data_IF_650841713217
#
_entry.id   IF_650841713217
#
_cell.length_a   1.000
_cell.length_b   1.000
_cell.length_c   1.000
_cell.angle_alpha   90.00
_cell.angle_beta   90.00
_cell.angle_gamma   90.00
#
_symmetry.space_group_name_H-M   'P 1'
#
loop_
_entity.id
_entity.type
_entity.pdbx_description
1 polymer ?
#
# COMPACT_ATOMS: atom_id res chain seq x y z
N UNK A 1 -68.79 -13.28 4.26
CA UNK A 1 -68.59 -11.82 5.08
C UNK A 1 -67.95 -12.45 6.48
N UNK A 2 -68.43 -13.60 7.35
CA UNK A 2 -67.93 -14.34 8.47
C UNK A 2 -66.40 -14.52 8.02
N UNK A 3 -66.30 -15.53 6.86
CA UNK A 3 -65.25 -16.28 6.67
C UNK A 3 -64.08 -14.97 5.77
N UNK A 4 -64.21 -13.68 5.69
CA UNK A 4 -63.37 -12.66 5.17
C UNK A 4 -63.02 -12.15 6.53
N UNK A 5 -64.28 -12.07 7.67
CA UNK A 5 -63.30 -10.72 8.96
C UNK A 5 -62.58 -12.06 9.85
N UNK A 6 -63.07 -13.47 9.67
CA UNK A 6 -62.48 -14.54 10.16
C UNK A 6 -60.76 -14.55 9.52
N UNK A 7 -60.71 -14.64 8.50
CA UNK A 7 -59.50 -14.48 7.78
C UNK A 7 -58.53 -13.55 7.79
N UNK A 8 -59.12 -12.28 8.10
CA UNK A 8 -58.59 -10.65 8.29
C UNK A 8 -57.64 -11.15 10.15
N UNK A 9 -58.70 -11.34 10.54
CA UNK A 9 -58.93 -11.91 12.47
C UNK A 9 -56.91 -12.29 12.56
N UNK A 10 -57.32 -13.39 11.81
CA UNK A 10 -56.13 -14.38 11.59
C UNK A 10 -54.94 -14.53 11.10
N UNK A 11 -54.52 -13.31 9.88
CA UNK A 11 -53.80 -12.96 9.62
C UNK A 11 -53.16 -11.68 10.60
N UNK A 12 -54.29 -10.97 11.11
CA UNK A 12 -53.50 -9.79 11.77
C UNK A 12 -53.02 -10.35 13.23
N UNK A 13 -53.81 -11.56 13.55
CA UNK A 13 -52.97 -12.38 14.78
C UNK A 13 -52.05 -13.38 14.55
N UNK A 14 -51.61 -13.54 13.29
CA UNK A 14 -50.65 -13.91 13.05
C UNK A 14 -48.61 -13.22 12.41
N UNK A 15 -49.26 -11.95 12.35
CA UNK A 15 -48.29 -11.09 12.03
C UNK A 15 -47.37 -10.45 13.43
N UNK A 16 -46.29 -10.74 13.43
CA UNK A 16 -45.23 -10.47 14.56
C UNK A 16 -45.20 -9.09 14.59
N UNK A 17 -46.09 -8.31 15.03
CA UNK A 17 -45.49 -6.90 14.78
C UNK A 17 -44.22 -6.22 16.14
N UNK A 18 -44.10 -7.11 16.64
CA UNK A 18 -43.03 -6.70 18.05
C UNK A 18 -41.86 -6.88 17.11
N UNK A 19 -41.90 -7.83 16.14
CA UNK A 19 -40.25 -8.85 15.80
C UNK A 19 -39.33 -7.47 15.21
N UNK A 20 -39.64 -6.61 14.15
CA UNK A 20 -39.06 -4.92 14.15
C UNK A 20 -38.16 -4.69 15.11
N UNK A 21 -39.80 -3.55 16.73
CA UNK A 21 -38.41 -3.46 17.55
C UNK A 21 -37.84 -4.32 18.33
N UNK A 22 -37.79 -5.70 18.09
CA UNK A 22 -37.06 -6.46 19.18
C UNK A 22 -35.89 -6.17 18.26
N UNK A 23 -35.72 -6.54 16.80
CA UNK A 23 -34.34 -6.52 16.31
C UNK A 23 -33.94 -5.30 16.67
N UNK A 24 -34.30 -4.07 15.98
CA UNK A 24 -33.89 -3.19 16.11
C UNK A 24 -33.42 -2.84 17.36
N UNK A 25 -33.85 -2.78 18.67
CA UNK A 25 -33.35 -2.90 20.16
C UNK A 25 -32.04 -3.67 20.45
N UNK A 26 -32.53 -4.83 19.78
CA UNK A 26 -31.07 -5.65 20.31
C UNK A 26 -29.54 -5.13 19.16
N UNK A 27 -30.23 -4.77 18.13
CA UNK A 27 -29.17 -4.26 17.16
C UNK A 27 -28.36 -3.19 17.50
N UNK A 28 -29.59 -1.94 18.20
CA UNK A 28 -28.88 -0.58 19.17
C UNK A 28 -28.03 -1.18 20.09
N UNK A 29 -28.31 -2.10 21.24
CA UNK A 29 -28.09 -2.92 22.20
C UNK A 29 -26.46 -3.06 22.09
N UNK A 30 -26.35 -3.97 20.97
CA UNK A 30 -25.33 -4.50 20.18
C UNK A 30 -23.95 -3.47 19.99
N UNK A 31 -24.07 -2.32 19.15
CA UNK A 31 -23.53 -1.34 19.06
C UNK A 31 -23.38 -0.86 19.93
N UNK A 32 -23.85 -0.55 21.24
CA UNK A 32 -23.65 0.02 22.34
C UNK A 32 -22.27 -0.57 22.78
N UNK A 33 -22.43 -1.81 22.94
CA UNK A 33 -21.61 -3.10 23.43
C UNK A 33 -20.06 -2.85 22.80
N UNK A 34 -20.32 -3.07 21.84
CA UNK A 34 -19.21 -2.86 20.69
C UNK A 34 -18.19 -1.12 20.89
N UNK A 35 -19.29 -0.40 21.18
CA UNK A 35 -18.60 1.14 21.56
C UNK A 35 -17.36 1.32 22.76
N UNK A 36 -18.36 0.60 24.01
CA UNK A 36 -17.65 -0.12 25.09
C UNK A 36 -16.16 -0.26 24.73
N UNK A 37 -16.11 -1.40 23.39
CA UNK A 37 -14.60 -1.78 23.32
C UNK A 37 -13.76 -1.04 22.17
N UNK A 38 -13.84 0.25 21.43
CA UNK A 38 -13.48 1.26 20.89
C UNK A 38 -14.11 1.06 19.71
N UNK A 39 -15.51 0.16 19.42
CA UNK A 39 -15.56 -0.18 17.92
C UNK A 39 -17.03 0.67 17.91
N UNK A 40 -16.91 1.30 16.90
CA UNK A 40 -18.02 2.50 16.08
C UNK A 40 -18.95 2.11 15.24
N UNK A 41 -19.94 1.93 15.08
CA UNK A 41 -21.21 1.25 14.57
C UNK A 41 -21.75 2.01 14.05
N UNK A 42 -21.36 2.53 12.75
CA UNK A 42 -22.22 3.84 12.16
C UNK A 42 -23.86 3.04 11.77
N UNK A 43 -23.89 2.11 10.80
CA UNK A 43 -24.98 1.38 10.47
C UNK A 43 -24.95 -0.19 11.52
N UNK A 44 -25.98 0.30 11.74
CA UNK A 44 -26.82 -0.84 13.09
C UNK A 44 -26.50 -2.40 12.46
N UNK A 45 -27.27 -2.24 10.64
CA UNK A 45 -27.50 -3.22 10.23
C UNK A 45 -26.28 -4.32 9.87
N UNK A 46 -25.04 -3.71 9.59
CA UNK A 46 -23.49 -4.34 9.94
C UNK A 46 -23.26 -5.06 10.92
N UNK A 47 -24.16 -4.69 12.02
CA UNK A 47 -23.93 -6.08 12.80
C UNK A 47 -23.96 -7.51 12.41
N UNK A 48 -25.17 -7.30 11.74
CA UNK A 48 -25.65 -8.83 11.16
C UNK A 48 -24.48 -9.59 10.08
N UNK A 49 -24.25 -8.77 9.31
CA UNK A 49 -23.03 -8.69 8.56
C UNK A 49 -21.71 -9.42 8.91
N UNK A 50 -21.50 -8.27 9.73
CA UNK A 50 -20.29 -8.62 10.58
C UNK A 50 -20.21 -10.27 11.73
N UNK A 51 -21.27 -10.41 11.78
CA UNK A 51 -22.01 -12.13 12.65
C UNK A 51 -21.43 -13.11 11.57
N UNK A 52 -22.03 -12.96 10.34
CA UNK A 52 -22.68 -14.01 9.24
C UNK A 52 -21.03 -13.96 8.34
N UNK A 53 -20.27 -12.96 8.31
CA UNK A 53 -18.73 -12.91 7.29
C UNK A 53 -18.25 -13.90 7.59
N UNK A 54 -17.50 -14.58 6.99
CA UNK A 54 -16.66 -16.01 6.41
C UNK A 54 -15.51 -15.71 5.69
N UNK A 55 -15.26 -14.28 4.89
CA UNK A 55 -14.08 -13.72 4.59
C UNK A 55 -13.81 -12.37 4.13
N UNK A 56 -12.81 -12.12 5.33
CA UNK A 56 -12.56 -11.20 5.84
C UNK A 56 -11.24 -11.15 4.53
N UNK A 57 -11.31 -9.52 3.79
CA UNK A 57 -10.38 -8.71 3.00
C UNK A 57 -9.84 -7.75 4.18
N UNK A 58 -8.30 -7.80 3.55
CA UNK A 58 -7.72 -6.88 4.36
C UNK A 58 -6.87 -5.86 3.85
N UNK A 59 -6.19 -4.85 4.04
CA UNK A 59 -5.23 -3.94 3.42
C UNK A 59 -4.22 -4.30 4.34
N UNK A 60 -2.91 -3.92 3.54
CA UNK A 60 -1.59 -4.55 4.45
C UNK A 60 -1.21 -3.58 5.64
N UNK A 61 -1.11 -2.55 3.98
CA UNK A 61 -0.39 -1.17 5.09
C UNK A 61 -1.48 -0.98 6.21
N UNK A 62 -1.00 -0.34 7.38
CA UNK A 62 -1.39 0.47 8.67
C UNK A 62 -2.85 -0.55 8.96
N UNK A 63 -3.14 -1.61 8.16
CA UNK A 63 -4.33 -2.51 8.79
C UNK A 63 -3.31 -3.64 9.49
N UNK A 64 -2.71 -4.25 8.73
CA UNK A 64 -1.76 -5.44 9.64
C UNK A 64 -0.48 -4.77 10.29
N UNK A 65 0.39 -3.98 9.49
CA UNK A 65 0.83 -3.40 9.86
C UNK A 65 1.27 -2.12 10.53
N UNK A 66 2.16 -1.76 10.83
CA UNK A 66 2.27 -0.06 12.29
C UNK A 66 1.58 1.02 11.26
N UNK A 67 1.81 0.93 9.94
CA UNK A 67 1.71 2.28 9.10
C UNK A 67 3.13 3.07 9.55
N UNK A 68 3.82 2.60 10.23
CA UNK A 68 5.37 3.52 10.78
C UNK A 68 6.43 2.84 9.50
N UNK A 69 6.59 3.23 8.58
CA UNK A 69 7.86 3.21 7.44
C UNK A 69 8.61 3.76 8.19
N UNK A 70 10.00 2.91 8.44
CA UNK A 70 11.18 3.96 8.63
C UNK A 70 12.04 3.38 8.05
N UNK A 71 12.91 4.01 7.57
CA UNK A 71 14.13 4.02 6.69
C UNK A 71 15.73 3.03 7.46
N UNK A 72 15.64 1.91 7.04
CA UNK A 72 16.52 0.77 7.68
C UNK A 72 18.42 1.35 7.39
N UNK A 73 18.55 1.69 5.68
CA UNK A 73 19.77 2.08 5.39
C UNK A 73 19.57 2.79 4.07
N UNK A 74 21.14 3.14 3.50
CA UNK A 74 20.88 4.29 2.61
C UNK A 74 22.36 3.71 1.97
N UNK A 75 21.91 2.51 0.81
CA UNK A 75 23.39 1.79 0.21
C UNK A 75 23.31 2.18 -1.00
N UNK A 76 24.50 2.02 -1.69
CA UNK A 76 25.09 1.98 -3.02
C UNK A 76 24.92 0.64 -3.47
N UNK A 77 24.96 0.65 -5.05
CA UNK A 77 24.52 -0.60 -5.70
C UNK A 77 25.16 -1.63 -5.13
N UNK A 78 26.22 -1.51 -4.13
CA UNK A 78 26.77 -2.98 -3.50
C UNK A 78 26.21 -3.20 -2.24
N UNK A 79 25.12 -2.37 -1.93
CA UNK A 79 24.98 -2.63 -0.30
C UNK A 79 25.85 -2.12 0.78
N UNK A 80 26.44 -1.54 0.23
CA UNK A 80 27.46 -0.36 1.30
C UNK A 80 26.88 0.82 1.88
N UNK A 81 27.05 1.88 3.35
CA UNK A 81 26.18 2.29 2.96
C UNK A 81 26.89 3.99 2.09
N UNK A 82 26.40 4.87 1.83
CA UNK A 82 26.42 5.77 0.97
C UNK A 82 25.76 7.23 1.33
N UNK A 83 26.49 8.11 2.10
CA UNK A 83 26.20 9.29 2.35
C UNK A 83 25.32 10.23 1.24
N UNK A 84 25.88 10.21 -0.07
CA UNK A 84 25.43 10.80 -1.17
C UNK A 84 24.11 10.18 -1.23
N UNK A 85 23.84 8.96 -1.41
CA UNK A 85 22.23 8.57 -1.47
C UNK A 85 21.92 9.07 -0.44
N UNK A 86 22.08 9.13 0.87
CA UNK A 86 21.07 9.57 2.38
C UNK A 86 20.70 10.79 1.76
N UNK A 87 21.89 11.93 1.76
CA UNK A 87 22.00 13.31 1.46
C UNK A 87 20.98 13.60 -0.04
N UNK A 88 20.82 12.76 -1.06
CA UNK A 88 19.89 13.21 -2.43
C UNK A 88 18.15 13.01 -1.81
N UNK A 89 18.37 12.09 -1.30
CA UNK A 89 17.01 11.00 -0.84
C UNK A 89 16.36 12.19 0.29
N UNK A 90 17.36 13.21 1.16
CA UNK A 90 16.73 13.76 2.21
C UNK A 90 16.51 15.31 1.39
N UNK A 91 17.56 15.53 -0.09
CA UNK A 91 16.53 16.78 -0.63
C UNK A 91 15.29 16.68 -1.56
N UNK A 92 15.45 15.10 -1.95
CA UNK A 92 14.58 15.06 -2.64
C UNK A 92 12.82 14.98 -1.44
N UNK A 93 13.04 14.38 -0.56
CA UNK A 93 11.48 14.48 0.39
C UNK A 93 11.53 15.96 0.67
N UNK A 94 12.84 16.42 1.28
CA UNK A 94 12.12 18.32 1.27
C UNK A 94 11.55 18.76 0.50
N UNK A 95 11.95 18.84 -0.82
CA UNK A 95 11.74 19.46 -1.94
C UNK A 95 10.56 19.49 -2.72
N UNK A 96 9.80 18.56 -2.19
CA UNK A 96 8.62 18.00 -3.03
C UNK A 96 7.63 19.09 -3.08
N UNK A 97 6.77 19.33 -4.24
CA UNK A 97 5.96 20.36 -3.80
C UNK A 97 4.47 19.55 -3.84
N UNK A 98 4.06 17.97 -3.80
CA UNK A 98 3.14 17.34 -3.69
C UNK A 98 3.35 16.83 -2.06
N UNK A 99 1.99 16.50 -1.90
CA UNK A 99 1.80 16.00 -0.76
C UNK A 99 2.81 15.32 -0.10
N UNK A 100 3.39 15.67 0.88
CA UNK A 100 4.47 14.60 1.95
C UNK A 100 3.46 12.93 1.93
N UNK A 101 4.35 12.28 2.03
CA UNK A 101 3.76 10.65 1.90
C UNK A 101 4.45 10.37 3.69
N UNK A 102 4.34 9.05 3.86
CA UNK A 102 5.18 8.53 5.16
C UNK A 102 6.81 7.62 4.69
N UNK A 103 7.14 7.66 3.47
CA UNK A 103 8.04 7.20 3.17
C UNK A 103 8.94 8.98 3.09
N UNK A 104 8.32 10.19 2.62
CA UNK A 104 8.87 11.07 2.71
C UNK A 104 9.35 11.56 4.24
N UNK A 105 8.24 11.34 5.22
CA UNK A 105 8.53 11.74 6.64
C UNK A 105 9.73 10.46 7.50
N UNK A 106 9.33 9.49 7.09
CA UNK A 106 10.58 8.46 7.09
C UNK A 106 11.93 9.13 6.88
N UNK A 107 12.71 9.47 5.36
CA UNK A 107 13.60 9.90 4.99
C UNK A 107 13.91 11.15 6.08
N UNK A 108 13.01 12.34 6.24
CA UNK A 108 13.17 13.27 7.31
C UNK A 108 13.62 12.88 8.25
N UNK A 109 12.97 12.33 9.16
CA UNK A 109 13.37 11.63 10.16
C UNK A 109 14.72 11.05 10.49
N UNK A 110 15.02 9.91 9.21
CA UNK A 110 16.08 9.35 9.28
C UNK A 110 17.34 10.38 9.05
N UNK A 111 17.58 11.29 8.37
CA UNK A 111 18.20 12.89 8.16
C UNK A 111 18.50 13.72 9.05
N UNK A 112 17.83 13.99 10.20
CA UNK A 112 17.43 14.90 10.89
C UNK A 112 18.63 15.35 11.61
N UNK A 113 19.24 13.96 12.54
CA UNK A 113 20.10 13.71 13.40
C UNK A 113 21.17 14.21 12.34
N UNK A 114 21.56 13.89 11.31
CA UNK A 114 22.99 13.63 10.40
C UNK A 114 23.10 14.76 9.61
N UNK A 115 22.14 15.64 9.23
CA UNK A 115 22.44 16.86 8.45
C UNK A 115 21.83 18.02 8.89
N UNK A 116 22.75 19.23 9.46
CA UNK A 116 22.29 20.59 10.08
C UNK A 116 21.18 21.37 8.45
N UNK A 117 20.71 22.25 9.08
CA UNK A 117 19.28 22.67 8.34
C UNK A 117 20.04 23.85 7.28
N UNK A 118 21.41 24.64 8.14
CA UNK A 118 22.42 25.00 7.16
C UNK A 118 22.94 24.29 5.74
N UNK A 119 23.24 23.15 5.89
CA UNK A 119 24.03 22.08 4.39
C UNK A 119 22.65 21.46 3.81
N UNK A 120 21.69 21.91 4.17
CA UNK A 120 20.50 21.92 3.21
C UNK A 120 19.64 22.78 2.84
N UNK A 121 19.93 23.93 3.27
CA UNK A 121 19.42 25.09 2.60
C UNK A 121 20.66 25.34 1.57
N UNK A 122 21.48 25.16 1.48
CA UNK A 122 22.72 25.21 0.28
C UNK A 122 22.28 25.54 -1.08
N UNK A 123 21.43 24.10 -0.96
CA UNK A 123 20.49 23.74 -1.80
C UNK A 123 19.15 23.88 -2.30
N UNK A 124 19.05 25.11 -3.11
CA UNK A 124 18.15 26.01 -3.48
C UNK A 124 17.12 25.28 -4.20
N UNK A 125 15.89 24.67 -3.89
CA UNK A 125 15.02 24.33 -4.63
C UNK A 125 14.99 25.45 -6.08
N UNK A 126 14.36 24.44 -7.33
CA UNK A 126 14.68 25.43 -8.51
C UNK A 126 13.54 24.78 -9.49
N UNK A 127 12.99 23.71 -8.87
CA UNK A 127 11.58 22.55 -9.44
C UNK A 127 11.88 21.32 -9.51
N UNK A 128 10.18 21.08 -9.47
CA UNK A 128 10.05 19.24 -9.52
C UNK A 128 9.37 18.84 -10.05
N UNK A 129 8.93 17.54 -10.44
CA UNK A 129 7.80 16.82 -11.49
C UNK A 129 7.55 16.01 -10.01
N UNK A 130 6.11 16.26 -9.35
CA UNK A 130 5.73 15.54 -8.87
C UNK A 130 5.34 13.89 -8.53
N UNK A 131 4.85 13.32 -7.64
CA UNK A 131 4.67 11.46 -7.81
C UNK A 131 3.51 11.57 -8.72
N UNK A 132 3.65 10.51 -9.58
CA UNK A 132 2.70 9.72 -10.60
C UNK A 132 2.82 8.07 -10.68
N UNK A 133 1.29 7.75 -10.49
CA UNK A 133 0.99 6.50 -10.12
C UNK A 133 1.44 5.87 -11.37
N UNK A 134 1.40 5.70 -12.24
CA UNK A 134 1.58 5.23 -13.78
C UNK A 134 3.30 5.17 -13.32
N UNK A 135 3.90 6.41 -13.39
CA UNK A 135 5.74 6.77 -13.14
C UNK A 135 6.28 5.81 -11.97
N UNK A 136 5.50 5.99 -11.32
CA UNK A 136 6.04 5.32 -9.62
C UNK A 136 7.37 6.13 -8.64
N UNK A 137 7.53 7.46 -9.45
CA UNK A 137 8.78 7.90 -9.19
C UNK A 137 8.14 9.44 -9.11
N UNK A 138 9.15 10.67 -7.99
CA UNK A 138 9.41 11.53 -7.95
C UNK A 138 10.27 12.40 -7.78
N UNK A 139 10.84 13.39 -8.78
CA UNK A 139 12.05 14.20 -9.28
C UNK A 139 12.08 15.53 -8.78
N UNK A 140 13.25 16.03 -7.96
CA UNK A 140 13.00 17.50 -7.40
C UNK A 140 14.58 18.18 -8.01
N UNK A 141 14.23 19.13 -8.50
CA UNK A 141 16.11 19.79 -9.17
C UNK A 141 16.37 20.63 -7.77
N UNK A 142 17.41 20.87 -7.46
CA UNK A 142 18.27 22.24 -6.43
C UNK A 142 19.03 22.68 -7.35
N UNK A 143 19.54 23.45 -7.07
CA UNK A 143 20.47 24.15 -7.54
C UNK A 143 21.91 23.76 -5.96
N UNK A 144 22.95 23.57 -7.23
CA UNK A 144 24.32 22.89 -6.64
C UNK A 144 25.33 24.61 -6.66
N UNK A 145 25.22 24.69 -7.21
CA UNK A 145 26.06 26.29 -8.14
C UNK A 145 25.65 27.08 -8.84
N UNK A 146 26.20 28.35 -8.86
CA UNK A 146 25.49 29.49 -10.34
C UNK A 146 25.24 28.28 -11.38
N UNK A 147 25.73 27.49 -12.08
CA UNK A 147 26.04 27.22 -13.43
C UNK A 147 25.48 25.85 -12.92
N UNK A 148 24.94 25.22 -11.97
CA UNK A 148 25.04 23.44 -11.91
C UNK A 148 23.70 23.44 -11.60
N UNK A 149 22.61 22.75 -11.72
CA UNK A 149 21.79 21.72 -11.09
C UNK A 149 21.88 20.49 -10.86
N UNK A 150 20.85 20.04 -9.69
CA UNK A 150 21.28 18.57 -9.94
C UNK A 150 19.69 18.41 -10.04
N UNK A 151 19.36 17.16 -10.68
CA UNK A 151 18.13 16.45 -10.87
C UNK A 151 18.57 15.42 -9.63
N UNK A 152 17.18 15.21 -9.02
CA UNK A 152 17.08 14.21 -7.98
C UNK A 152 16.31 12.97 -7.70
N UNK A 153 15.98 11.76 -8.49
CA UNK A 153 15.11 11.04 -8.81
C UNK A 153 15.02 10.18 -7.67
N UNK A 154 13.90 9.88 -7.01
CA UNK A 154 13.09 8.73 -6.19
C UNK A 154 12.34 7.85 -6.85
N UNK A 155 12.18 6.63 -6.58
CA UNK A 155 10.80 5.89 -7.40
C UNK A 155 11.14 3.81 -6.73
N UNK A 156 10.32 3.13 -7.81
CA UNK A 156 9.94 1.96 -7.57
C UNK A 156 11.27 1.87 -8.38
N UNK A 157 12.57 0.40 -7.95
CA UNK A 157 13.69 -0.02 -8.89
C UNK A 157 13.33 0.23 -10.48
N UNK A 158 12.68 -0.44 -10.88
CA UNK A 158 12.63 -1.40 -11.98
C UNK A 158 12.11 0.47 -13.00
N UNK A 159 11.32 0.93 -12.49
CA UNK A 159 10.85 1.83 -13.30
C UNK A 159 12.18 3.22 -13.17
N UNK A 160 12.92 3.30 -12.54
CA UNK A 160 14.26 4.17 -12.09
C UNK A 160 15.30 3.26 -12.92
N UNK A 161 15.71 1.83 -13.36
CA UNK A 161 16.55 1.93 -13.99
C UNK A 161 16.22 1.61 -15.41
N UNK A 162 15.09 1.63 -15.50
CA UNK A 162 13.97 1.82 -17.08
C UNK A 162 14.30 3.01 -17.75
N UNK A 163 15.02 4.24 -16.75
CA UNK A 163 15.10 5.56 -17.25
C UNK A 163 16.83 6.09 -17.03
N UNK A 164 17.66 5.10 -16.22
CA UNK A 164 18.79 5.67 -15.93
C UNK A 164 19.91 4.96 -17.15
N UNK A 165 20.79 5.68 -17.52
CA UNK A 165 22.17 5.15 -18.23
C UNK A 165 23.25 4.90 -18.02
N UNK A 166 23.57 5.52 -16.61
CA UNK A 166 24.82 5.13 -15.87
C UNK A 166 24.28 4.84 -14.16
N UNK A 167 25.68 4.54 -13.82
CA UNK A 167 25.65 4.16 -12.11
C UNK A 167 26.68 5.09 -11.75
N UNK A 168 26.85 5.26 -10.28
CA UNK A 168 27.59 5.39 -9.34
C UNK A 168 28.64 4.53 -8.97
N UNK A 169 29.70 4.04 -9.04
CA UNK A 169 30.96 3.14 -8.53
C UNK A 169 31.02 3.96 -7.32
N UNK A 170 31.40 3.21 -6.21
CA UNK A 170 32.23 2.89 -4.85
C UNK A 170 33.41 4.51 -5.09
N UNK A 171 34.16 4.60 -5.99
CA UNK A 171 34.88 5.57 -6.32
C UNK A 171 34.58 6.57 -6.44
N UNK A 172 33.60 7.11 -6.88
CA UNK A 172 32.54 7.99 -7.35
C UNK A 172 32.90 8.12 -8.81
N UNK A 173 32.99 7.73 -9.42
CA UNK A 173 33.06 7.65 -10.94
C UNK A 173 31.78 7.46 -12.17
N UNK A 174 31.10 7.80 -12.93
CA UNK A 174 29.97 7.04 -13.42
C UNK A 174 30.48 6.26 -14.79
N UNK A 175 29.45 4.95 -14.55
CA UNK A 175 29.47 4.11 -15.40
C UNK A 175 28.70 3.64 -15.97
N UNK A 176 28.90 2.91 -17.33
CA UNK A 176 27.68 2.60 -17.90
C UNK A 176 26.80 1.40 -17.55
N UNK A 177 25.67 1.64 -17.58
CA UNK A 177 24.43 0.98 -16.96
C UNK A 177 24.37 -0.17 -17.78
N UNK A 178 24.80 -1.20 -18.04
CA UNK A 178 24.36 -2.84 -18.51
C UNK A 178 23.81 -3.45 -17.60
N UNK A 179 23.23 -4.61 -18.65
CA UNK A 179 22.28 -5.58 -17.97
C UNK A 179 22.46 -6.67 -16.76
N UNK A 180 24.13 -6.12 -16.84
CA UNK A 180 24.78 -7.50 -15.80
C UNK A 180 24.27 -6.75 -14.16
N UNK A 181 24.87 -5.44 -14.20
CA UNK A 181 24.41 -4.72 -13.05
C UNK A 181 23.00 -4.57 -13.13
N UNK A 182 22.42 -3.96 -13.43
CA UNK A 182 20.51 -4.16 -13.38
C UNK A 182 19.89 -5.57 -12.95
N UNK A 183 20.36 -6.94 -13.23
CA UNK A 183 20.21 -8.05 -12.75
C UNK A 183 20.89 -7.97 -11.41
N UNK A 184 21.51 -7.59 -11.04
CA UNK A 184 22.26 -7.62 -9.39
C UNK A 184 21.75 -6.75 -9.07
N UNK A 185 21.13 -6.02 -9.32
CA UNK A 185 20.12 -4.86 -8.25
C UNK A 185 19.01 -5.59 -8.31
N UNK A 186 18.66 -6.07 -9.16
CA UNK A 186 17.16 -6.70 -9.22
C UNK A 186 16.93 -7.65 -8.44
N UNK A 187 17.87 -8.85 -8.38
CA UNK A 187 18.52 -9.75 -7.09
C UNK A 187 18.51 -8.86 -5.93
N UNK A 188 19.37 -8.04 -5.80
CA UNK A 188 19.17 -7.33 -4.16
C UNK A 188 17.59 -6.82 -3.62
N UNK A 189 16.82 -6.56 -4.70
CA UNK A 189 15.96 -6.15 -4.60
C UNK A 189 15.02 -7.39 -3.93
N UNK A 190 15.01 -8.14 -4.61
CA UNK A 190 14.46 -9.45 -4.60
C UNK A 190 14.88 -9.93 -2.95
N UNK A 191 16.11 -9.80 -2.59
CA UNK A 191 16.87 -10.71 -1.78
C UNK A 191 16.15 -9.45 -0.42
N UNK A 192 16.14 -8.13 -0.48
CA UNK A 192 15.30 -7.17 0.86
C UNK A 192 13.94 -7.58 0.74
N UNK A 193 13.49 -7.37 -0.53
CA UNK A 193 11.94 -7.92 -0.60
C UNK A 193 11.38 -8.98 0.11
N UNK A 194 12.14 -10.04 -0.11
CA UNK A 194 11.75 -11.47 0.36
C UNK A 194 11.97 -11.25 2.04
N UNK A 195 12.73 -10.30 2.56
CA UNK A 195 12.60 -10.26 4.35
C UNK A 195 11.57 -9.38 4.37
N UNK A 196 10.23 -8.58 3.47
CA UNK A 196 9.33 -7.95 3.91
C UNK A 196 9.95 -6.24 3.78
N UNK A 197 10.82 -6.45 3.39
CA UNK A 197 11.71 -4.76 3.35
C UNK A 197 11.39 -4.01 1.58
N UNK A 198 10.76 -3.13 2.14
CA UNK A 198 10.59 -2.21 0.51
C UNK A 198 12.12 -1.28 0.42
N UNK A 199 12.44 -1.53 -1.04
CA UNK A 199 13.68 -1.11 -1.69
C UNK A 199 13.14 0.19 -2.92
N UNK A 200 13.86 1.31 -2.57
CA UNK A 200 13.27 2.74 -3.76
C UNK A 200 15.11 3.05 -4.13
N UNK A 201 14.88 3.56 -5.14
CA UNK A 201 16.21 3.61 -6.13
C UNK A 201 16.12 5.27 -5.75
N UNK A 202 17.40 5.77 -6.08
CA UNK A 202 17.77 7.35 -5.91
C UNK A 202 18.53 7.38 -7.49
N UNK A 203 18.34 8.41 -8.10
CA UNK A 203 18.98 8.74 -9.33
C UNK A 203 19.38 10.46 -9.29
N UNK A 204 20.71 10.96 -9.78
CA UNK A 204 21.01 11.89 -10.34
C UNK A 204 21.52 12.13 -11.41
N UNK A 205 21.34 13.75 -11.62
CA UNK A 205 21.54 13.96 -13.17
C UNK A 205 21.91 15.36 -13.24
N UNK A 206 23.29 15.36 -13.38
CA UNK A 206 23.75 17.35 -13.49
C UNK A 206 23.12 17.92 -14.49
N UNK A 207 22.49 19.04 -14.47
CA UNK A 207 22.09 19.90 -15.39
C UNK A 207 22.98 21.20 -15.61
N UNK A 208 22.63 22.15 -16.68
CA UNK A 208 23.60 23.40 -16.87
C UNK A 208 22.11 24.10 -15.90
N UNK A 209 22.76 25.16 -15.55
CA UNK A 209 21.60 26.54 -14.97
C UNK A 209 21.15 26.83 -16.09
N UNK A 210 19.67 27.42 -15.90
CA UNK A 210 18.96 28.18 -16.65
C UNK A 210 17.66 27.48 -17.02
N UNK A 211 17.66 26.15 -17.27
CA UNK A 211 16.20 25.88 -17.42
C UNK A 211 15.42 25.96 -16.25
N UNK A 212 13.83 26.18 -16.22
CA UNK A 212 12.82 26.79 -15.42
C UNK A 212 11.48 25.89 -15.17
N UNK A 213 11.44 25.62 -16.35
CA UNK A 213 10.50 24.17 -16.28
C UNK A 213 10.98 22.68 -16.23
N UNK A 214 10.49 22.08 -15.57
CA UNK A 214 10.53 20.34 -15.68
C UNK A 214 9.39 19.69 -15.92
N UNK A 215 9.65 18.79 -16.48
CA UNK A 215 8.73 17.96 -17.18
C UNK A 215 8.67 16.16 -17.28
N UNK A 216 7.67 14.96 -17.27
CA UNK A 216 8.40 13.92 -17.14
C UNK A 216 9.10 13.19 -18.13
N UNK A 217 9.52 14.61 -19.16
CA UNK A 217 10.27 14.22 -20.46
C UNK A 217 11.80 14.17 -19.73
N UNK A 218 12.58 14.84 -19.30
CA UNK A 218 13.71 15.17 -18.27
C UNK A 218 14.27 14.56 -17.57
N UNK A 219 13.21 13.16 -17.32
CA UNK A 219 13.67 12.09 -16.63
C UNK A 219 14.13 10.83 -17.48
N UNK A 220 15.17 11.16 -17.64
CA UNK A 220 16.23 10.63 -18.96
C UNK A 220 17.56 10.53 -18.88
N UNK A 221 17.93 9.25 -19.45
CA UNK A 221 19.89 9.67 -18.95
C UNK A 221 20.38 9.52 -18.03
N UNK A 222 19.64 8.87 -16.70
CA UNK A 222 19.76 9.63 -15.16
C UNK A 222 21.21 8.77 -14.78
N UNK A 223 21.77 8.65 -13.59
CA UNK A 223 22.96 8.13 -12.57
C UNK A 223 22.46 7.19 -11.97
N UNK A 224 22.54 6.18 -11.65
CA UNK A 224 22.03 5.50 -10.71
C UNK A 224 22.99 5.70 -9.46
N UNK A 225 22.37 6.65 -8.65
CA UNK A 225 23.13 6.61 -7.47
C UNK A 225 23.04 5.53 -5.89
N UNK A 226 22.34 4.72 -6.42
CA UNK A 226 22.21 3.64 -5.10
C UNK A 226 20.80 3.84 -4.91
N UNK A 227 20.35 2.79 -3.53
CA UNK A 227 19.01 2.99 -3.11
C UNK A 227 18.56 2.93 -1.71
N UNK A 228 17.49 3.20 -1.32
CA UNK A 228 16.88 2.66 -0.07
C UNK A 228 15.70 1.81 0.55
N UNK A 229 16.69 1.62 1.88
CA UNK A 229 15.84 -0.01 2.21
C UNK A 229 14.57 0.78 3.40
N UNK A 230 13.55 0.36 3.25
CA UNK A 230 12.68 0.75 4.53
C UNK A 230 11.65 -0.52 4.66
N UNK A 231 11.67 -0.61 6.27
CA UNK A 231 11.05 -1.78 6.66
C UNK A 231 9.15 -0.91 7.34
N UNK A 232 8.31 -1.78 7.25
CA UNK A 232 6.99 -1.71 7.84
C UNK A 232 6.44 -2.69 8.86
N UNK A 233 6.64 -2.79 9.87
CA UNK A 233 6.65 -3.67 10.88
C UNK A 233 5.31 -3.79 11.14
N UNK A 234 4.82 -5.17 11.32
CA UNK A 234 3.85 -5.78 11.79
C UNK A 234 3.09 -5.54 13.07
N UNK A 235 2.38 -5.42 13.21
CA UNK A 235 1.01 -4.74 14.56
C UNK A 235 1.57 -6.30 15.24
N UNK A 236 1.71 -6.20 16.49
CA UNK A 236 2.14 -7.02 17.56
C UNK A 236 1.14 -7.94 17.93
N UNK A 237 -0.19 -7.55 17.82
CA UNK A 237 -1.59 -8.27 17.44
C UNK A 237 -1.81 -8.85 16.91
N UNK A 238 -1.26 -8.97 15.46
CA UNK A 238 -1.83 -9.03 14.13
C UNK A 238 -1.79 -10.93 13.81
N UNK A 239 -1.02 -11.47 14.41
CA UNK A 239 -0.65 -12.88 14.18
C UNK A 239 -1.86 -13.42 15.12
N UNK A 240 -2.04 -13.00 15.95
CA UNK A 240 -3.01 -13.67 17.23
C UNK A 240 -4.57 -13.01 16.63
N UNK A 241 -4.44 -12.37 16.04
CA UNK A 241 -6.15 -12.23 15.28
C UNK A 241 -6.28 -12.55 14.38
N UNK A 242 -5.01 -13.17 13.22
CA UNK A 242 -5.37 -14.24 12.32
C UNK A 242 -5.50 -15.17 12.82
N UNK A 243 -4.96 -15.71 13.99
CA UNK A 243 -5.06 -17.23 14.52
C UNK A 243 -6.59 -17.60 14.93
N UNK A 244 -7.24 -16.07 15.73
CA UNK A 244 -8.40 -16.13 16.22
C UNK A 244 -9.91 -16.54 15.23
N UNK A 245 -9.43 -15.34 13.79
CA UNK A 245 -10.15 -15.18 12.68
C UNK A 245 -10.77 -16.90 12.46
N UNK A 246 -9.58 -17.32 11.64
CA UNK A 246 -8.99 -18.57 11.59
C UNK A 246 -9.63 -19.83 12.43
N UNK A 247 -9.78 -19.58 13.43
CA UNK A 247 -10.70 -20.45 14.53
C UNK A 247 -12.23 -20.54 14.31
N UNK A 248 -12.65 -19.13 14.63
CA UNK A 248 -13.97 -19.09 14.43
C UNK A 248 -14.55 -19.11 12.70
N UNK A 249 -13.55 -20.22 11.73
CA UNK A 249 -13.81 -20.18 10.37
C UNK A 249 -13.93 -19.12 9.31
N UNK A 250 -13.41 -17.94 9.70
CA UNK A 250 -13.52 -16.50 9.06
C UNK A 250 -12.10 -16.48 7.93
N UNK A 251 -11.43 -16.98 6.83
CA UNK A 251 -10.82 -16.77 5.52
C UNK A 251 -10.42 -15.69 5.58
N UNK A 252 -8.87 -15.21 5.72
CA UNK A 252 -8.56 -13.90 5.72
C UNK A 252 -7.28 -13.71 4.38
N UNK A 253 -7.81 -12.75 3.36
CA UNK A 253 -7.41 -12.74 2.44
C UNK A 253 -6.77 -10.91 2.26
N UNK A 254 -5.68 -10.75 1.88
CA UNK A 254 -4.70 -9.31 1.44
C UNK A 254 -4.97 -9.13 0.31
N UNK A 255 -5.16 -7.45 -0.01
CA UNK A 255 -5.25 -6.67 -1.21
C UNK A 255 -4.49 -5.49 -0.85
N UNK A 256 -3.30 -5.47 -1.41
CA UNK A 256 -2.35 -4.86 -1.07
C UNK A 256 -1.40 -4.23 -2.63
N UNK A 257 -1.14 -3.06 -2.39
CA UNK A 257 -0.61 -2.10 -3.72
C UNK A 257 0.85 -2.56 -3.30
N UNK A 258 1.45 -3.22 -2.67
CA UNK A 258 2.98 -4.20 -2.68
C UNK A 258 3.11 -5.28 -3.23
N UNK A 259 4.26 -5.09 -3.46
CA UNK A 259 5.04 -6.39 -4.32
C UNK A 259 4.43 -7.40 -3.86
N UNK A 260 4.44 -8.87 -4.69
CA UNK A 260 4.51 -10.27 -4.23
C UNK A 260 5.50 -10.43 -3.26
N UNK A 261 6.39 -10.30 -3.44
CA UNK A 261 7.53 -10.40 -2.51
C UNK A 261 7.28 -10.02 -1.07
N UNK A 262 7.35 -8.94 -0.23
CA UNK A 262 7.15 -8.43 0.85
C UNK A 262 5.36 -8.81 1.48
N UNK A 263 4.41 -9.01 0.25
CA UNK A 263 2.97 -9.08 0.85
C UNK A 263 3.50 -10.79 1.05
N UNK A 264 4.14 -11.75 0.65
CA UNK A 264 4.14 -12.75 1.29
C UNK A 264 5.00 -12.90 2.63
N UNK A 265 5.69 -12.24 2.60
CA UNK A 265 6.71 -12.06 3.71
C UNK A 265 5.75 -11.61 5.20
N UNK A 266 5.03 -10.81 4.94
CA UNK A 266 4.45 -10.35 5.74
C UNK A 266 3.02 -11.24 6.25
N UNK A 267 2.80 -11.86 4.81
CA UNK A 267 1.93 -12.77 5.32
C UNK A 267 2.17 -14.25 5.99
N UNK A 268 3.20 -14.61 5.75
CA UNK A 268 3.88 -15.59 6.28
C UNK A 268 4.53 -15.17 7.86
N UNK A 269 4.61 -13.82 8.38
CA UNK A 269 5.19 -13.45 9.80
C UNK A 269 3.77 -13.76 10.23
N UNK A 270 3.01 -13.67 9.88
CA UNK A 270 1.06 -13.36 11.21
C UNK A 270 0.77 -14.63 10.39
N UNK A 271 0.74 -15.84 9.39
CA UNK A 271 0.35 -17.09 9.34
C UNK A 271 -0.41 -16.94 8.61
N UNK A 272 -0.66 -16.13 7.39
CA UNK A 272 -1.41 -16.29 6.50
C UNK A 272 -0.86 -17.20 5.81
N UNK A 273 -1.59 -18.34 5.15
CA UNK A 273 -1.01 -19.16 3.95
C UNK A 273 -0.83 -18.60 2.87
N UNK A 274 0.46 -18.02 2.47
CA UNK A 274 0.77 -17.60 1.30
C UNK A 274 1.60 -18.32 -0.24
N UNK A 275 0.87 -19.73 -0.22
CA UNK A 275 0.90 -20.42 -1.76
C UNK A 275 0.30 -19.78 -2.63
N UNK A 276 -0.56 -19.42 -3.02
CA UNK A 276 -1.35 -18.82 -3.96
C UNK A 276 -1.11 -16.99 -4.16
N UNK A 277 -0.28 -16.24 -5.02
CA UNK A 277 -0.39 -14.80 -5.22
C UNK A 277 -0.83 -14.71 -6.69
N UNK A 278 -1.70 -13.68 -6.45
CA UNK A 278 -2.49 -13.08 -7.85
C UNK A 278 -1.27 -11.63 -8.16
N UNK A 279 -1.23 -10.90 -8.83
CA UNK A 279 -0.87 -9.32 -8.99
C UNK A 279 -1.97 -8.64 -9.73
N UNK A 280 -1.71 -7.28 -9.86
CA UNK A 280 -2.91 -6.45 -10.37
C UNK A 280 -3.09 -7.04 -12.17
N UNK A 281 -1.34 -7.04 -12.29
CA UNK A 281 -1.69 -6.97 -14.10
C UNK A 281 -2.31 -8.84 -14.29
N UNK A 282 -1.99 -9.61 -13.88
CA UNK A 282 -2.70 -10.94 -13.68
C UNK A 282 -4.30 -11.08 -13.56
N UNK A 283 -4.96 -10.42 -12.98
CA UNK A 283 -6.19 -10.20 -12.53
C UNK A 283 -6.91 -9.11 -13.81
N UNK A 284 -6.10 -7.98 -14.20
CA UNK A 284 -6.31 -7.59 -15.32
C UNK A 284 -6.61 -8.00 -16.57
N UNK A 285 -5.93 -9.23 -16.67
CA UNK A 285 -5.53 -10.52 -17.82
C UNK A 285 -7.03 -11.03 -18.08
N UNK A 286 -7.57 -11.39 -16.69
CA UNK A 286 -8.73 -13.07 -16.75
C UNK A 286 -9.97 -12.24 -16.47
N UNK A 287 -10.52 -12.77 -17.12
CA UNK A 287 -12.28 -12.48 -17.25
C UNK A 287 -12.83 -12.60 -15.90
N UNK A 288 -14.38 -12.21 -15.41
CA UNK A 288 -14.55 -12.29 -14.15
C UNK A 288 -14.57 -13.37 -13.82
N UNK A 289 -15.46 -14.53 -14.61
CA UNK A 289 -15.34 -16.16 -14.16
C UNK A 289 -14.00 -16.92 -13.92
N UNK A 290 -13.15 -16.64 -14.52
CA UNK A 290 -11.93 -16.63 -14.23
C UNK A 290 -11.36 -16.46 -12.96
N UNK A 291 -11.56 -15.45 -12.54
CA UNK A 291 -11.45 -14.47 -11.42
C UNK A 291 -12.43 -15.18 -10.11
N UNK A 292 -13.33 -15.31 -10.71
CA UNK A 292 -14.15 -15.91 -9.20
C UNK A 292 -13.67 -17.28 -9.39
N UNK A 293 -13.05 -18.23 -10.00
CA UNK A 293 -12.36 -19.41 -9.82
C UNK A 293 -11.38 -19.45 -8.54
N UNK A 294 -10.36 -18.19 -8.99
CA UNK A 294 -8.92 -17.44 -8.82
C UNK A 294 -9.03 -17.37 -7.54
N UNK A 295 -10.12 -16.86 -7.07
CA UNK A 295 -10.38 -16.12 -5.46
C UNK A 295 -10.74 -16.66 -4.71
N UNK A 296 -11.07 -17.85 -4.81
CA UNK A 296 -11.24 -19.13 -3.72
C UNK A 296 -10.04 -19.73 -3.27
N UNK A 297 -9.18 -19.87 -3.86
CA UNK A 297 -7.85 -20.13 -3.95
C UNK A 297 -6.65 -19.72 -3.06
N UNK A 298 -6.82 -18.10 -3.68
CA UNK A 298 -6.09 -17.01 -3.65
C UNK A 298 -5.94 -16.33 -2.29
N UNK A 299 -5.30 -16.45 -1.75
CA UNK A 299 -5.11 -15.50 -0.21
C UNK A 299 -4.42 -14.13 -0.54
N UNK A 300 -3.74 -13.95 -1.45
CA UNK A 300 -2.79 -12.67 -1.54
C UNK A 300 -3.10 -12.23 -2.72
N UNK A 301 -3.11 -10.88 -2.62
CA UNK A 301 -3.53 -9.94 -4.15
C UNK A 301 -2.18 -9.24 -3.88
N UNK A 302 -1.40 -9.13 -4.97
CA UNK A 302 -0.25 -8.30 -4.71
C UNK A 302 -0.27 -6.87 -6.41
N UNK A 303 0.03 -5.69 -6.10
CA UNK A 303 0.18 -5.04 -6.86
C UNK A 303 -0.84 -4.02 -7.63
N UNK A 304 -1.89 -3.99 -6.42
CA UNK A 304 -3.40 -3.69 -6.84
C UNK A 304 -3.61 -2.29 -7.25
N UNK A 305 -4.45 -2.24 -7.73
CA UNK A 305 -5.18 -0.76 -8.32
C UNK A 305 -6.65 -0.66 -7.78
N UNK A 306 -6.70 0.51 -7.30
CA UNK A 306 -8.16 0.23 -6.52
C UNK A 306 -9.41 -0.52 -7.41
N UNK A 307 -9.24 -0.44 -8.48
CA UNK A 307 -10.16 -0.79 -9.56
C UNK A 307 -9.81 -2.68 -9.06
N UNK A 308 -9.12 -3.23 -8.85
CA UNK A 308 -8.72 -4.57 -8.69
C UNK A 308 -9.17 -4.87 -7.47
N UNK A 309 -8.85 -4.35 -5.92
CA UNK A 309 -9.77 -4.33 -4.87
C UNK A 309 -11.53 -4.57 -5.42
N UNK A 310 -11.83 -3.71 -6.28
CA UNK A 310 -13.17 -3.57 -6.18
C UNK A 310 -13.75 -5.02 -6.58
N UNK A 311 -12.70 -5.28 -7.65
CA UNK A 311 -13.56 -6.96 -8.85
C UNK A 311 -13.14 -8.24 -7.92
N UNK A 312 -12.36 -8.05 -7.51
CA UNK A 312 -12.00 -9.01 -5.82
C UNK A 312 -13.11 -8.90 -5.20
N UNK A 313 -13.42 -8.16 -4.56
CA UNK A 313 -14.75 -8.28 -3.23
C UNK A 313 -16.12 -8.94 -3.97
N UNK A 314 -16.35 -8.07 -5.34
CA UNK A 314 -17.04 -8.66 -6.07
C UNK A 314 -17.30 -9.61 -6.38
N UNK A 315 -16.49 -10.56 -7.04
CA UNK A 315 -15.86 -11.92 -7.24
C UNK A 315 -16.25 -12.96 -6.26
N UNK A 316 -15.49 -12.76 -5.27
CA UNK A 316 -16.18 -13.35 -3.88
C UNK A 316 -17.17 -13.29 -3.53
N UNK A 317 -18.22 -12.38 -3.34
CA UNK A 317 -19.30 -11.82 -3.19
C UNK A 317 -20.50 -12.54 -4.07
N UNK A 318 -20.26 -12.72 -5.20
CA UNK A 318 -21.21 -13.36 -6.05
C UNK A 318 -20.59 -14.90 -6.24
N UNK A 319 -19.55 -15.10 -5.58
CA UNK A 319 -19.68 -17.01 -5.45
C UNK A 319 -20.18 -17.08 -3.97
N UNK A 320 -21.21 -16.26 -3.30
CA UNK A 320 -21.88 -16.39 -2.17
C UNK A 320 -21.20 -15.76 -0.97
N UNK A 321 -19.97 -15.63 -0.65
CA UNK A 321 -19.55 -15.01 0.74
C UNK A 321 -20.14 -14.17 0.87
N UNK A 322 -20.05 -13.69 2.69
CA UNK A 322 -20.27 -12.81 3.01
C UNK A 322 -18.87 -11.70 3.47
N UNK A 323 -18.48 -10.88 2.42
CA UNK A 323 -17.33 -10.05 2.57
C UNK A 323 -17.13 -9.15 3.71
N UNK A 324 -16.34 -8.91 4.51
CA UNK A 324 -16.15 -7.79 5.13
C UNK A 324 -14.74 -7.63 4.67
N UNK A 325 -14.63 -5.87 4.53
CA UNK A 325 -13.05 -5.30 4.15
C UNK A 325 -12.74 -4.35 5.00
N UNK A 326 -11.33 -4.96 5.47
CA UNK A 326 -10.55 -4.07 6.32
C UNK A 326 -9.76 -2.84 5.63
N UNK A 327 -9.92 -1.18 5.56
CA UNK A 327 -8.80 -0.85 4.65
C UNK A 327 -8.92 0.77 5.81
N UNK A 328 -7.57 1.54 5.23
CA UNK A 328 -7.65 2.64 5.79
C UNK A 328 -7.47 3.79 4.93
N UNK A 329 -7.72 3.33 3.63
CA UNK A 329 -7.22 4.47 2.20
C UNK A 329 -7.74 4.57 1.69
N UNK A 330 -7.80 5.87 1.22
CA UNK A 330 -8.43 6.38 -0.59
C UNK A 330 -8.93 4.97 -1.10
N UNK A 331 -7.86 4.42 -1.54
CA UNK A 331 -7.45 3.59 -2.24
C UNK A 331 -8.49 2.57 -2.41
N UNK A 332 -9.22 1.98 -0.73
CA UNK A 332 -10.36 0.58 -0.61
C UNK A 332 -11.42 1.55 -1.20
N UNK A 333 -11.56 2.92 -0.60
CA UNK A 333 -13.26 3.53 -1.18
C UNK A 333 -14.25 3.02 -1.57
N UNK A 334 -13.53 2.36 -3.22
CA UNK A 334 -14.84 1.55 -4.07
C UNK A 334 -14.85 0.19 -3.11
N UNK A 335 -13.70 -0.49 -2.78
CA UNK A 335 -13.98 -2.13 -2.57
C UNK A 335 -15.07 -1.76 -1.38
N UNK A 336 -14.68 -1.00 -0.17
CA UNK A 336 -15.38 -0.93 1.11
C UNK A 336 -16.98 -0.70 0.59
N UNK A 337 -16.88 0.55 -0.10
CA UNK A 337 -18.96 0.35 -0.40
C UNK A 337 -19.30 -1.43 -1.52
N UNK A 338 -18.13 -1.81 -1.95
CA UNK A 338 -18.66 -3.47 -2.43
C UNK A 338 -19.21 -4.51 -1.58
N UNK A 339 -18.49 -4.12 -0.23
CA UNK A 339 -18.18 -5.48 0.26
C UNK A 339 -19.73 -5.23 1.19
N UNK A 340 -20.09 -6.07 1.89
CA UNK A 340 -21.32 -6.50 2.86
C UNK A 340 -20.95 -5.93 4.48
N UNK A 341 -19.50 -5.84 4.83
CA UNK A 341 -19.37 -4.91 6.06
C UNK A 341 -17.96 -4.13 5.74
N UNK A 342 -17.82 -2.95 6.07
CA UNK A 342 -16.73 -2.27 5.82
C UNK A 342 -16.31 -1.84 7.34
N UNK A 343 -15.34 -1.77 7.28
CA UNK A 343 -14.08 -1.65 8.61
C UNK A 343 -12.95 -0.55 8.60
N UNK A 344 -13.19 0.46 9.41
CA UNK A 344 -12.26 1.21 9.17
C UNK A 344 -11.23 1.64 10.04
N UNK A 345 -9.98 1.66 9.75
CA UNK A 345 -8.90 1.85 10.95
C UNK A 345 -8.57 2.72 11.02
#
# INVERSE_FOLDING_TARGET
MEATIFSLTLAIGLMPEMLATIVSTNLAKGAIDMSKNKVIVKDVTAIQNFGAMDILCSDKTGTLTQNRISVMACNDLYGTHSDKVELFACLNSRNLSSATNQIDWAIDEYAYERYSEEELEAYVPVGDVPFDFIRRRATVIVKQDEDVNIMITKGAIPEILSISSGYLDPEGNIQPLNNDIVNDVMGLVEWYSAKGMRVLGITHKYLPSGKKEFSADDENELIFTGFLVFTDPVKETAAEAIASLKEYGIGVKVLTGDNEYVSHYVCEEIGIPAENILTGVQIDAMSDEELKASVESTNIFARLTPDNKSRIVLALRENGHTVGLMGDGINDVIAMKNADVSISV
#
